data_IF_920756231224
#
_entry.id   IF_920756231224
#
_cell.length_a   1.000
_cell.length_b   1.000
_cell.length_c   1.000
_cell.angle_alpha   90.00
_cell.angle_beta   90.00
_cell.angle_gamma   90.00
#
_symmetry.space_group_name_H-M   'P 1'
#
loop_
_entity.id
_entity.type
_entity.pdbx_description
1 polymer ?
#
# COMPACT_ATOMS: atom_id res chain seq x y z
N UNK A 1 5.97 1.17 24.76
CA UNK A 1 5.43 1.36 23.45
C UNK A 1 4.27 0.02 23.12
N UNK A 2 3.43 -0.05 23.27
CA UNK A 2 2.41 -0.83 22.93
C UNK A 2 2.78 -1.61 21.35
N UNK A 3 3.38 -2.82 21.07
CA UNK A 3 4.21 -3.57 19.73
C UNK A 3 3.53 -3.55 18.48
N UNK A 4 1.87 -3.11 18.24
CA UNK A 4 1.42 -2.36 16.95
C UNK A 4 1.69 -1.27 16.71
N UNK A 5 2.51 -0.81 17.72
CA UNK A 5 2.91 0.79 17.23
C UNK A 5 3.90 1.12 16.13
N UNK A 6 4.72 -0.91 16.95
CA UNK A 6 6.40 -0.87 16.28
C UNK A 6 6.26 -0.57 14.67
N UNK A 7 5.34 -1.84 14.37
CA UNK A 7 5.39 -2.12 12.92
C UNK A 7 4.92 -0.75 11.88
N UNK A 8 4.08 0.13 12.38
CA UNK A 8 3.90 1.60 12.03
C UNK A 8 4.88 2.92 11.75
N UNK A 9 5.37 2.44 13.01
CA UNK A 9 6.57 3.26 12.69
C UNK A 9 7.40 3.04 12.56
N UNK A 10 8.47 1.62 11.85
CA UNK A 10 9.08 1.09 11.33
C UNK A 10 8.78 1.32 9.72
N UNK A 11 7.61 0.70 8.83
CA UNK A 11 6.92 1.30 7.74
C UNK A 11 7.12 2.97 7.68
N UNK A 12 6.54 3.93 8.48
CA UNK A 12 6.75 5.18 8.16
C UNK A 12 8.70 5.39 8.43
N UNK A 13 9.47 4.78 9.15
CA UNK A 13 10.86 4.92 8.87
C UNK A 13 11.24 4.45 7.43
N UNK A 14 11.35 3.11 7.23
CA UNK A 14 11.73 2.55 6.14
C UNK A 14 11.23 3.82 4.51
N UNK A 15 9.57 4.57 4.62
CA UNK A 15 9.01 5.14 3.68
C UNK A 15 10.02 6.16 3.30
N UNK A 16 10.67 6.92 4.80
CA UNK A 16 11.27 7.81 4.69
C UNK A 16 12.65 7.17 4.53
N UNK A 17 13.48 6.68 4.44
CA UNK A 17 14.92 5.91 3.77
C UNK A 17 14.72 5.73 2.61
N UNK A 18 13.67 4.74 1.97
CA UNK A 18 12.80 4.69 0.65
C UNK A 18 12.50 5.90 -0.09
N UNK A 19 11.57 6.50 0.62
CA UNK A 19 11.68 7.58 -0.50
C UNK A 19 12.03 9.15 -0.98
N UNK A 20 12.47 9.84 0.46
CA UNK A 20 13.68 10.66 0.37
C UNK A 20 15.47 10.52 -0.59
N UNK A 21 16.18 9.54 -0.44
CA UNK A 21 16.48 8.73 -2.10
C UNK A 21 16.20 8.94 -2.94
N UNK A 22 15.42 8.44 -3.21
CA UNK A 22 14.47 8.54 -4.56
C UNK A 22 14.17 9.66 -5.16
N UNK A 23 13.60 10.51 -4.06
CA UNK A 23 12.78 11.61 -4.70
C UNK A 23 14.80 12.40 -5.37
N UNK A 24 15.75 12.46 -4.61
CA UNK A 24 16.93 12.87 -4.54
C UNK A 24 17.18 12.99 -5.85
N UNK A 25 17.13 10.88 -6.32
CA UNK A 25 17.71 10.30 -7.68
C UNK A 25 16.77 10.87 -8.78
N UNK A 26 15.47 10.94 -8.46
CA UNK A 26 14.68 11.47 -9.38
C UNK A 26 14.98 12.54 -10.21
N UNK A 27 15.20 14.15 -8.99
CA UNK A 27 15.82 15.32 -9.40
C UNK A 27 17.02 15.06 -10.10
N UNK A 28 18.01 14.48 -9.83
CA UNK A 28 19.45 13.95 -10.42
C UNK A 28 18.85 13.84 -11.99
N UNK A 29 18.61 12.89 -11.98
CA UNK A 29 18.06 11.83 -13.47
C UNK A 29 17.44 13.04 -14.52
N UNK A 30 16.85 13.80 -13.77
CA UNK A 30 16.05 14.63 -14.72
C UNK A 30 16.50 16.24 -15.00
N UNK A 31 18.11 16.06 -14.62
CA UNK A 31 18.63 17.37 -14.86
C UNK A 31 18.62 18.83 -14.11
N UNK A 32 18.91 18.01 -12.76
CA UNK A 32 18.71 18.94 -11.54
C UNK A 32 20.20 19.64 -11.41
N UNK A 33 20.76 20.93 -11.40
CA UNK A 33 21.77 21.39 -12.00
C UNK A 33 22.71 21.43 -10.42
N UNK A 34 22.10 20.89 -9.32
CA UNK A 34 23.33 20.61 -8.32
C UNK A 34 23.19 19.38 -7.89
N UNK A 35 24.78 18.87 -7.72
CA UNK A 35 24.91 17.43 -6.89
C UNK A 35 23.98 17.11 -5.86
N UNK A 36 23.39 16.12 -5.96
CA UNK A 36 22.38 15.42 -5.47
C UNK A 36 22.79 13.94 -4.48
N UNK A 37 22.65 14.03 -3.14
CA UNK A 37 23.25 12.34 -2.97
C UNK A 37 22.24 11.06 -3.15
N UNK A 38 23.04 10.55 -3.96
CA UNK A 38 21.98 9.60 -5.00
C UNK A 38 22.26 8.02 -4.74
N UNK A 39 22.86 7.69 -3.87
CA UNK A 39 23.74 6.49 -3.66
C UNK A 39 22.85 5.35 -3.29
N UNK A 40 21.80 5.47 -2.63
CA UNK A 40 20.95 4.83 -2.01
C UNK A 40 19.39 4.22 -3.08
N UNK A 41 19.48 4.64 -4.31
CA UNK A 41 18.69 4.17 -5.12
C UNK A 41 18.71 3.11 -5.95
N UNK A 42 19.34 2.22 -5.90
CA UNK A 42 19.71 0.90 -6.64
C UNK A 42 18.46 -0.14 -6.42
N UNK A 43 18.50 -0.02 -4.38
CA UNK A 43 17.12 -0.69 -4.05
C UNK A 43 16.27 -0.48 -3.67
N UNK A 44 16.29 0.83 -4.29
CA UNK A 44 14.69 1.84 -3.87
C UNK A 44 13.03 0.58 -4.15
N UNK A 45 13.08 0.37 -5.13
CA UNK A 45 12.04 -0.64 -5.15
C UNK A 45 11.97 -1.62 -4.29
N UNK A 46 12.84 -2.29 -3.99
CA UNK A 46 12.73 -3.42 -2.79
C UNK A 46 12.77 -3.01 -1.28
N UNK A 47 13.12 -1.63 -0.80
CA UNK A 47 12.37 -1.07 -0.15
C UNK A 47 11.31 -0.58 0.02
N UNK A 48 10.63 -0.23 -1.18
CA UNK A 48 9.29 -0.05 -1.11
C UNK A 48 8.07 -0.98 -1.21
N UNK A 49 8.84 -1.87 -1.53
CA UNK A 49 7.82 -3.21 -1.45
C UNK A 49 7.95 -4.33 -0.75
N UNK A 50 8.98 -4.66 -0.26
CA UNK A 50 10.01 -5.59 0.93
C UNK A 50 9.66 -5.16 2.12
N UNK A 51 10.61 -4.01 2.12
CA UNK A 51 10.47 -2.96 3.75
C UNK A 51 8.63 -2.35 3.57
N UNK A 52 8.68 -1.32 2.92
CA UNK A 52 7.34 -0.33 3.46
C UNK A 52 5.64 -0.98 3.63
N UNK A 53 6.01 -1.60 1.85
CA UNK A 53 4.68 -2.01 2.01
C UNK A 53 4.45 -3.44 2.61
N UNK A 54 5.37 -4.08 2.67
CA UNK A 54 5.22 -5.53 3.32
C UNK A 54 4.98 -5.20 5.33
N UNK A 55 5.64 -4.41 5.97
CA UNK A 55 5.19 -3.78 7.27
C UNK A 55 4.50 -3.12 7.13
N UNK A 56 3.89 -2.41 6.35
CA UNK A 56 2.37 -1.81 6.34
C UNK A 56 1.59 -3.04 6.21
N UNK A 57 1.70 -3.92 5.63
CA UNK A 57 0.44 -5.23 5.46
C UNK A 57 0.98 -5.74 6.51
N UNK A 58 1.95 -6.45 6.70
CA UNK A 58 1.79 -7.27 8.37
C UNK A 58 1.33 -6.71 9.19
N UNK A 59 1.65 -5.07 9.50
CA UNK A 59 0.88 -4.74 10.82
C UNK A 59 -0.79 -4.95 10.32
N UNK A 60 -1.30 -4.93 9.25
CA UNK A 60 -2.62 -4.95 8.92
C UNK A 60 -3.55 -6.68 9.19
N UNK A 61 -2.66 -7.38 9.17
CA UNK A 61 -2.57 -8.58 8.92
C UNK A 61 -2.60 -9.24 10.86
N UNK A 62 -1.43 -8.68 11.51
CA UNK A 62 -0.60 -9.05 12.71
C UNK A 62 -1.55 -8.37 14.08
N UNK A 63 -1.89 -7.15 13.24
CA UNK A 63 -2.37 -5.75 14.50
C UNK A 63 -3.85 -5.63 14.18
N UNK A 64 -4.37 -5.11 13.04
CA UNK A 64 -5.62 -4.86 12.81
C UNK A 64 -6.87 -5.84 12.63
N UNK A 65 -6.65 -6.93 11.76
CA UNK A 65 -7.23 -7.95 11.47
C UNK A 65 -7.00 -9.27 12.82
N UNK A 66 -6.12 -9.31 13.32
CA UNK A 66 -5.97 -10.20 14.62
C UNK A 66 -6.70 -9.69 15.94
N UNK A 67 -6.93 -8.28 15.92
CA UNK A 67 -7.88 -7.62 16.86
C UNK A 67 -9.39 -7.72 16.20
N UNK A 68 -9.57 -7.28 15.09
CA UNK A 68 -10.66 -7.49 14.69
C UNK A 68 -11.31 -8.96 14.94
N UNK A 69 -10.61 -10.02 14.51
CA UNK A 69 -11.12 -11.85 13.97
C UNK A 69 -10.93 -12.55 16.00
N UNK A 70 -10.25 -11.80 16.68
CA UNK A 70 -10.01 -12.87 18.18
C UNK A 70 -10.00 -11.38 18.78
N UNK A 71 -10.03 -9.86 19.27
CA UNK A 71 -10.13 -9.42 20.06
C UNK A 71 -9.02 -9.12 20.74
N UNK A 72 -7.27 -9.62 20.15
CA UNK A 72 -6.55 -9.49 20.56
C UNK A 72 -5.36 -9.29 19.15
N UNK A 73 -4.15 -8.47 19.88
CA UNK A 73 -3.53 -8.52 18.77
C UNK A 73 -2.44 -10.01 18.64
N UNK A 74 -1.76 -10.38 17.36
CA UNK A 74 -0.58 -11.35 17.70
C UNK A 74 0.21 -11.07 18.33
N UNK A 75 1.08 -12.04 19.31
CA UNK A 75 1.58 -12.40 20.41
C UNK A 75 2.85 -11.25 20.19
N UNK A 76 3.30 -10.25 20.85
CA UNK A 76 4.18 -9.61 20.70
C UNK A 76 5.70 -10.38 20.01
N UNK A 77 6.67 -11.13 20.55
CA UNK A 77 7.46 -11.79 19.94
C UNK A 77 7.15 -12.58 18.59
N UNK A 78 6.14 -12.60 18.08
CA UNK A 78 5.47 -12.48 16.30
C UNK A 78 5.75 -11.67 15.91
N UNK A 79 4.87 -10.55 16.47
CA UNK A 79 5.17 -8.91 15.67
C UNK A 79 6.60 -8.45 15.74
N UNK A 80 7.64 -9.28 16.87
CA UNK A 80 8.63 -8.32 17.30
C UNK A 80 9.47 -9.10 16.03
N UNK A 81 9.17 -9.93 15.87
CA UNK A 81 10.39 -10.84 15.36
C UNK A 81 10.11 -10.76 13.79
N UNK A 82 9.30 -10.41 13.05
CA UNK A 82 8.21 -9.92 11.88
C UNK A 82 9.12 -8.62 11.74
N UNK A 83 9.02 -7.76 12.31
CA UNK A 83 10.03 -6.52 12.49
C UNK A 83 11.11 -6.79 11.76
N UNK A 84 11.72 -7.75 12.89
CA UNK A 84 13.23 -7.72 13.11
C UNK A 84 14.22 -8.07 11.81
N UNK A 85 12.91 -9.46 10.74
CA UNK A 85 13.14 -10.10 9.78
C UNK A 85 13.28 -9.45 8.97
N UNK A 86 12.23 -8.29 8.72
CA UNK A 86 11.87 -7.08 7.36
C UNK A 86 12.95 -6.53 7.50
N UNK A 87 13.32 -5.66 8.55
CA UNK A 87 15.03 -4.54 8.82
C UNK A 87 15.64 -5.32 7.94
N UNK A 88 16.43 -6.82 8.71
CA UNK A 88 17.74 -7.24 8.72
C UNK A 88 17.91 -7.57 7.10
N UNK A 89 16.44 -8.14 6.06
CA UNK A 89 16.17 -8.15 4.35
C UNK A 89 16.61 -7.02 3.97
N UNK A 90 16.37 -5.85 4.46
CA UNK A 90 16.74 -4.43 4.30
C UNK A 90 18.06 -4.12 4.39
N UNK A 91 18.81 -4.47 5.26
CA UNK A 91 20.24 -4.60 5.25
C UNK A 91 21.09 -5.23 4.50
N UNK A 92 20.14 -6.36 4.25
CA UNK A 92 21.11 -7.18 3.04
C UNK A 92 20.60 -7.44 2.09
N UNK A 93 19.90 -6.09 1.35
CA UNK A 93 19.14 -6.09 0.01
C UNK A 93 20.16 -5.99 -1.19
N UNK A 94 21.16 -5.84 -0.45
CA UNK A 94 22.24 -6.02 -2.06
C UNK A 94 22.72 -7.29 -2.14
N UNK A 95 22.58 -8.48 -1.48
CA UNK A 95 22.72 -9.98 -1.83
C UNK A 95 21.54 -10.45 -2.08
N UNK A 96 21.21 -11.84 -2.30
CA UNK A 96 19.89 -12.48 -2.68
C UNK A 96 19.39 -13.09 -1.05
N UNK A 97 20.39 -13.00 -0.11
CA UNK A 97 20.35 -12.91 1.00
C UNK A 97 18.91 -12.51 1.98
N UNK A 98 18.35 -11.59 1.48
CA UNK A 98 17.19 -10.90 1.76
C UNK A 98 15.89 -11.16 0.84
N UNK A 99 16.16 -12.32 0.34
CA UNK A 99 14.69 -12.76 -0.56
C UNK A 99 14.74 -13.84 0.26
N UNK A 100 15.34 -14.54 1.49
CA UNK A 100 15.31 -15.62 1.78
C UNK A 100 14.52 -15.26 3.21
N UNK A 101 14.82 -14.18 3.69
CA UNK A 101 14.37 -13.21 4.98
C UNK A 101 13.21 -12.52 4.56
N UNK A 102 12.73 -12.41 3.46
CA UNK A 102 11.50 -11.80 2.74
C UNK A 102 10.75 -13.24 3.07
N UNK A 103 11.00 -14.27 2.66
CA UNK A 103 9.74 -15.86 2.46
C UNK A 103 9.83 -15.90 3.95
N UNK A 104 10.80 -15.95 4.81
CA UNK A 104 10.56 -16.22 6.18
C UNK A 104 9.64 -15.07 6.74
N UNK A 105 9.71 -14.06 6.23
CA UNK A 105 8.53 -12.89 6.84
C UNK A 105 6.94 -13.00 6.30
N UNK A 106 7.09 -13.34 5.03
CA UNK A 106 5.64 -14.06 4.50
C UNK A 106 5.26 -15.73 5.13
N UNK A 107 6.34 -16.33 5.45
CA UNK A 107 5.90 -17.79 6.15
C UNK A 107 5.42 -17.55 7.33
N UNK A 108 5.55 -15.90 7.95
CA UNK A 108 5.28 -15.49 9.05
C UNK A 108 3.28 -15.14 9.00
N UNK A 109 3.64 -14.22 8.01
CA UNK A 109 2.45 -14.07 7.65
C UNK A 109 1.38 -14.61 7.45
N UNK A 110 1.65 -15.88 6.47
CA UNK A 110 0.90 -17.12 6.07
C UNK A 110 0.24 -17.49 7.45
N UNK A 111 1.01 -18.02 7.94
CA UNK A 111 1.03 -18.99 9.39
C UNK A 111 -0.22 -18.16 10.00
N UNK A 112 -0.10 -17.02 10.51
CA UNK A 112 -0.58 -16.17 10.87
C UNK A 112 -2.48 -16.45 10.59
N UNK A 113 -1.84 -15.93 9.43
CA UNK A 113 -3.17 -16.24 8.62
C UNK A 113 -4.39 -17.13 8.83
N UNK A 114 -3.86 -17.99 9.32
CA UNK A 114 -5.12 -19.72 9.54
C UNK A 114 -6.19 -18.61 10.19
N UNK A 115 -5.97 -17.82 11.18
CA UNK A 115 -6.94 -17.12 12.38
C UNK A 115 -8.03 -16.93 11.77
N UNK A 116 -8.03 -15.79 10.41
CA UNK A 116 -8.98 -15.74 9.79
C UNK A 116 -9.33 -16.12 8.60
N UNK A 117 -9.14 -17.23 8.38
CA UNK A 117 -9.67 -18.69 7.24
C UNK A 117 -10.59 -19.43 8.39
N UNK A 118 -10.90 -19.22 9.98
CA UNK A 118 -11.53 -19.41 10.59
C UNK A 118 -12.60 -18.18 11.02
N UNK A 119 -14.02 -18.73 11.47
CA UNK A 119 -14.99 -18.09 12.56
C UNK A 119 -14.29 -17.26 13.33
N UNK A 120 -14.60 -15.57 13.07
CA UNK A 120 -14.07 -14.79 14.34
C UNK A 120 -15.12 -15.69 15.41
N UNK A 121 -14.28 -14.49 16.81
CA UNK A 121 -14.75 -14.68 17.57
C UNK A 121 -16.10 -13.76 18.07
N UNK A 122 -16.20 -13.48 17.32
CA UNK A 122 -17.76 -12.91 16.89
C UNK A 122 -18.83 -13.54 16.58
N UNK A 123 -18.58 -14.72 16.01
CA UNK A 123 -18.56 -15.78 14.80
C UNK A 123 -19.14 -15.47 12.96
N UNK A 124 -18.55 -14.10 12.76
CA UNK A 124 -18.45 -13.81 11.67
C UNK A 124 -17.64 -15.09 10.75
N UNK A 125 -17.91 -15.61 9.45
CA UNK A 125 -17.42 -16.12 8.76
C UNK A 125 -16.22 -15.08 7.65
N UNK A 126 -15.22 -15.93 7.36
CA UNK A 126 -14.16 -15.76 6.54
C UNK A 126 -14.93 -15.09 4.89
N UNK A 127 -14.73 -14.06 4.43
CA UNK A 127 -14.91 -13.21 3.57
C UNK A 127 -14.13 -13.43 2.40
N UNK A 128 -14.75 -13.02 1.02
CA UNK A 128 -13.80 -12.91 0.11
C UNK A 128 -12.30 -12.53 -0.07
N UNK A 129 -12.61 -11.00 0.67
CA UNK A 129 -11.32 -10.60 1.62
C UNK A 129 -10.30 -10.89 2.02
N UNK A 130 -10.67 -12.02 3.28
CA UNK A 130 -10.00 -12.80 3.56
C UNK A 130 -9.07 -14.25 3.32
N UNK A 131 -9.68 -14.09 2.11
CA UNK A 131 -9.27 -15.09 0.80
C UNK A 131 -8.62 -14.91 -0.50
N UNK A 132 -8.90 -13.26 -0.64
CA UNK A 132 -7.56 -13.11 -1.07
C UNK A 132 -6.85 -12.31 -0.27
N UNK A 133 -6.85 -12.32 0.15
CA UNK A 133 -5.34 -11.43 1.03
C UNK A 133 -4.11 -12.73 1.34
N UNK A 134 -5.28 -13.98 1.55
CA UNK A 134 -4.13 -15.17 2.41
C UNK A 134 -3.50 -16.01 0.88
N UNK A 135 -4.36 -15.55 -0.08
CA UNK A 135 -4.07 -15.91 -1.77
C UNK A 135 -2.97 -15.44 -2.40
N UNK A 136 -2.86 -13.76 -2.07
CA UNK A 136 -2.16 -12.59 -2.05
C UNK A 136 -0.73 -13.62 -1.45
N UNK A 137 -0.63 -13.78 -0.27
CA UNK A 137 0.54 -13.98 0.57
C UNK A 137 1.78 -15.23 -0.32
N UNK A 138 0.46 -16.05 -1.11
CA UNK A 138 1.07 -17.36 -1.17
C UNK A 138 1.77 -16.85 -2.74
N UNK A 139 0.94 -16.28 -3.53
CA UNK A 139 1.22 -16.09 -4.58
C UNK A 139 2.63 -15.20 -4.59
N UNK A 140 2.48 -14.43 -4.00
CA UNK A 140 4.03 -13.39 -3.55
C UNK A 140 4.99 -14.24 -3.07
N UNK A 141 5.33 -15.60 -2.16
CA UNK A 141 6.33 -16.41 -2.11
C UNK A 141 6.70 -17.07 -3.11
N UNK A 142 5.71 -17.14 -4.34
CA UNK A 142 6.03 -18.07 -5.62
C UNK A 142 6.69 -16.44 -6.28
N UNK A 143 6.52 -15.46 -6.20
CA UNK A 143 6.92 -13.93 -6.40
C UNK A 143 8.52 -13.81 -6.29
N UNK A 144 8.34 -13.86 -4.60
CA UNK A 144 9.73 -13.63 -3.76
C UNK A 144 10.83 -14.56 -4.36
N UNK A 145 10.25 -15.92 -4.26
CA UNK A 145 11.27 -16.77 -4.46
C UNK A 145 11.95 -16.87 -6.29
N UNK A 146 10.81 -16.91 -7.22
CA UNK A 146 11.40 -16.71 -8.41
C UNK A 146 12.59 -15.13 -8.27
N UNK A 147 12.02 -14.12 -7.91
CA UNK A 147 12.72 -12.67 -7.85
C UNK A 147 14.16 -13.54 -7.27
N UNK A 148 14.63 -14.69 -6.37
CA UNK A 148 16.09 -15.00 -5.94
C UNK A 148 16.45 -15.33 -7.40
N UNK A 149 16.06 -15.83 -8.21
CA UNK A 149 16.75 -16.32 -9.77
C UNK A 149 16.87 -15.41 -10.98
N UNK A 150 16.10 -14.51 -10.72
CA UNK A 150 15.45 -13.29 -11.88
C UNK A 150 15.08 -12.22 -11.28
N UNK A 151 15.69 -11.22 -11.59
CA UNK A 151 15.75 -9.77 -11.31
C UNK A 151 14.82 -8.87 -12.30
N UNK A 152 13.87 -9.18 -12.30
CA UNK A 152 12.46 -8.34 -12.90
C UNK A 152 11.84 -7.62 -11.53
N UNK A 153 12.06 -6.38 -11.52
CA UNK A 153 11.27 -5.83 -10.46
C UNK A 153 9.87 -5.45 -10.60
N UNK A 154 9.12 -5.42 -11.92
CA UNK A 154 8.10 -4.91 -11.52
C UNK A 154 6.83 -6.10 -11.26
N UNK A 155 7.47 -7.29 -11.12
CA UNK A 155 6.90 -8.62 -10.93
C UNK A 155 6.47 -8.46 -9.46
N UNK A 156 7.19 -8.26 -8.39
CA UNK A 156 7.54 -7.54 -7.66
C UNK A 156 5.99 -6.86 -6.90
N UNK A 157 5.04 -6.03 -8.12
CA UNK A 157 4.24 -5.34 -7.93
C UNK A 157 3.09 -5.93 -7.42
N UNK A 158 2.99 -6.81 -8.02
CA UNK A 158 1.59 -8.37 -7.61
C UNK A 158 1.57 -8.14 -6.50
N UNK A 159 2.15 -8.30 -5.29
CA UNK A 159 2.01 -8.25 -4.05
C UNK A 159 1.28 -7.39 -3.05
N UNK A 160 1.84 -5.54 -3.28
CA UNK A 160 1.13 -4.56 -3.23
C UNK A 160 -0.06 -4.27 -3.49
N UNK A 161 0.04 -4.34 -5.27
CA UNK A 161 -1.34 -3.80 -5.99
C UNK A 161 -2.47 -5.42 -5.48
N UNK A 162 -2.47 -6.57 -5.65
CA UNK A 162 -3.21 -7.57 -4.86
C UNK A 162 -3.84 -7.20 -3.48
N UNK A 163 -2.77 -6.95 -2.71
CA UNK A 163 -2.87 -7.25 -1.31
C UNK A 163 -3.76 -6.02 -0.92
N UNK A 164 -3.12 -4.61 -1.48
CA UNK A 164 -4.07 -3.01 -1.32
C UNK A 164 -6.08 -4.15 -2.35
N UNK A 165 -5.78 -3.89 -3.17
CA UNK A 165 -7.08 -4.73 -4.29
C UNK A 165 -7.33 -5.64 -3.60
N UNK A 166 -7.31 -6.76 -2.44
CA UNK A 166 -8.14 -7.18 -1.49
C UNK A 166 -8.48 -6.69 -0.53
N UNK A 167 -7.92 -5.53 0.38
CA UNK A 167 -8.30 -4.75 1.52
C UNK A 167 -9.61 -4.03 1.25
N UNK A 168 -8.88 -3.45 -0.50
CA UNK A 168 -10.56 -2.54 -0.46
C UNK A 168 -12.09 -3.44 -0.38
N UNK A 169 -11.70 -4.34 -0.94
CA UNK A 169 -12.90 -5.11 -0.95
C UNK A 169 -13.97 -5.87 0.31
N UNK A 170 -12.91 -5.26 1.73
CA UNK A 170 -13.93 -5.02 2.56
C UNK A 170 -14.36 -3.46 2.92
N UNK A 171 -13.29 -2.90 2.56
CA UNK A 171 -12.84 -1.23 3.08
C UNK A 171 -13.73 -0.44 2.48
N UNK A 172 -14.33 -0.46 0.93
CA UNK A 172 -15.12 0.09 0.06
C UNK A 172 -16.36 0.18 0.66
N UNK A 173 -16.70 -0.61 1.35
CA UNK A 173 -18.52 -0.94 1.78
C UNK A 173 -18.02 -0.46 3.46
N UNK A 174 -16.81 -0.15 4.21
CA UNK A 174 -17.27 0.60 5.56
C UNK A 174 -17.32 1.77 5.05
N UNK A 175 -16.49 2.72 4.22
CA UNK A 175 -16.21 3.86 3.53
C UNK A 175 -18.01 4.35 3.33
N UNK A 176 -18.16 3.80 2.58
CA UNK A 176 -19.48 3.83 1.56
C UNK A 176 -20.93 3.34 2.32
N UNK A 177 -20.93 3.33 3.91
CA UNK A 177 -22.08 2.54 4.36
C UNK A 177 -22.49 1.49 3.95
N UNK A 178 -21.83 0.14 4.51
CA UNK A 178 -22.25 -1.27 3.86
C UNK A 178 -22.86 -1.20 2.66
N UNK A 179 -22.42 -0.64 1.15
CA UNK A 179 -22.87 -1.03 0.00
C UNK A 179 -22.59 -2.79 -0.39
N UNK A 180 -23.12 -3.39 -0.66
CA UNK A 180 -23.03 -5.12 -1.65
C UNK A 180 -21.88 -4.80 -2.54
N UNK A 181 -21.11 -5.26 -2.35
CA UNK A 181 -19.96 -5.37 -3.22
C UNK A 181 -19.94 -6.46 -4.06
N UNK A 182 -19.57 -6.39 -5.43
CA UNK A 182 -19.92 -7.58 -5.88
C UNK A 182 -18.72 -8.46 -6.08
N UNK A 183 -18.67 -9.84 -5.13
CA UNK A 183 -18.09 -10.58 -4.88
C UNK A 183 -17.34 -10.71 -5.91
N UNK A 184 -18.35 -11.60 -6.55
CA UNK A 184 -17.48 -12.40 -8.26
C UNK A 184 -16.64 -11.47 -9.05
N UNK A 185 -17.51 -10.13 -9.22
CA UNK A 185 -16.77 -9.24 -10.43
C UNK A 185 -15.16 -8.97 -9.37
N UNK A 186 -15.18 -8.45 -8.51
CA UNK A 186 -14.06 -8.44 -7.52
C UNK A 186 -12.74 -9.55 -7.56
N UNK A 187 -13.27 -11.10 -7.52
CA UNK A 187 -12.77 -12.26 -7.71
C UNK A 187 -12.14 -12.17 -9.00
N UNK A 188 -12.69 -11.89 -10.27
CA UNK A 188 -12.37 -11.76 -11.37
C UNK A 188 -11.39 -10.67 -11.71
N UNK A 189 -11.59 -9.46 -11.10
CA UNK A 189 -10.92 -8.56 -11.37
C UNK A 189 -9.90 -8.46 -10.86
N UNK A 190 -9.13 -9.32 -9.79
CA UNK A 190 -8.35 -9.54 -8.84
C UNK A 190 -7.26 -10.64 -10.05
N UNK A 191 -8.15 -11.93 -10.53
CA UNK A 191 -7.30 -12.67 -11.46
C UNK A 191 -6.70 -11.95 -12.24
N UNK A 192 -7.41 -11.04 -13.07
CA UNK A 192 -7.20 -10.02 -14.36
C UNK A 192 -6.08 -9.60 -14.42
N UNK A 193 -6.25 -8.80 -13.09
CA UNK A 193 -4.99 -7.99 -12.54
C UNK A 193 -3.68 -8.74 -12.12
N UNK A 194 -3.90 -9.98 -11.72
CA UNK A 194 -2.82 -11.07 -10.90
C UNK A 194 -1.98 -11.68 -12.90
N UNK A 195 -2.78 -11.42 -13.79
CA UNK A 195 -2.82 -12.54 -14.82
C UNK A 195 -2.20 -11.52 -16.05
N UNK A 196 -2.95 -9.95 -15.82
CA UNK A 196 -2.04 -8.62 -16.67
C UNK A 196 -0.78 -8.04 -15.81
N UNK A 197 -0.38 -8.55 -14.83
CA UNK A 197 0.93 -8.16 -14.30
C UNK A 197 2.11 -8.91 -14.51
N UNK A 198 1.68 -10.12 -14.66
CA UNK A 198 2.24 -11.73 -14.81
C UNK A 198 2.70 -11.50 -16.30
N UNK A 199 2.10 -11.25 -17.63
CA UNK A 199 2.19 -11.34 -18.73
C UNK A 199 2.96 -9.81 -19.33
N UNK A 200 3.07 -9.33 -18.44
CA UNK A 200 4.00 -7.93 -18.98
C UNK A 200 5.28 -8.13 -19.17
N UNK A 201 5.88 -7.36 -20.51
CA UNK A 201 5.26 -6.53 -21.45
C UNK A 201 4.47 -7.01 -22.65
N UNK A 202 4.55 -8.17 -22.43
CA UNK A 202 3.01 -8.11 -23.56
C UNK A 202 1.78 -7.59 -24.02
N UNK A 203 1.65 -6.97 -24.84
CA UNK A 203 0.13 -6.30 -25.21
C UNK A 203 -1.19 -6.77 -24.77
N UNK A 204 -1.26 -7.93 -24.36
CA UNK A 204 -2.24 -8.75 -23.45
C UNK A 204 -2.61 -8.30 -21.99
N UNK A 205 -1.47 -7.96 -21.60
CA UNK A 205 -1.09 -7.25 -20.29
C UNK A 205 -1.92 -6.03 -20.38
N UNK A 206 -1.90 -5.07 -21.38
CA UNK A 206 -2.83 -3.74 -21.11
C UNK A 206 -4.86 -5.08 -21.11
N UNK A 207 -4.86 -5.39 -22.29
CA UNK A 207 -6.09 -5.81 -22.53
C UNK A 207 -6.91 -6.40 -20.66
N UNK A 208 -5.89 -7.19 -19.86
CA UNK A 208 -6.05 -8.25 -19.06
C UNK A 208 -6.27 -6.91 -17.92
N UNK A 209 -5.25 -5.81 -17.54
CA UNK A 209 -5.51 -4.96 -16.52
C UNK A 209 -6.62 -4.35 -16.70
N UNK A 210 -6.44 -3.87 -17.83
CA UNK A 210 -8.25 -3.13 -18.67
C UNK A 210 -9.34 -3.76 -18.09
N UNK A 211 -9.90 -5.09 -18.59
CA UNK A 211 -10.89 -6.03 -17.98
C UNK A 211 -10.71 -5.82 -16.33
N UNK A 212 -9.31 -6.35 -15.63
CA UNK A 212 -9.56 -5.99 -14.12
C UNK A 212 -9.77 -4.37 -13.85
N UNK A 213 -9.38 -3.49 -13.86
CA UNK A 213 -9.70 -2.48 -13.96
C UNK A 213 -11.14 -2.23 -13.96
N UNK A 214 -12.04 -2.50 -15.21
CA UNK A 214 -13.41 -2.61 -15.59
C UNK A 214 -14.07 -3.27 -14.56
N UNK A 215 -13.78 -4.44 -14.06
CA UNK A 215 -14.44 -5.65 -13.05
C UNK A 215 -14.46 -4.94 -12.47
N UNK A 216 -13.15 -4.02 -11.48
CA UNK A 216 -13.00 -3.42 -10.34
C UNK A 216 -14.13 -2.71 -10.56
N UNK A 217 -13.75 -1.46 -10.99
CA UNK A 217 -14.62 -0.56 -11.02
C UNK A 217 -15.84 -0.64 -10.74
N UNK A 218 -16.83 -1.60 -11.61
CA UNK A 218 -17.95 -1.71 -11.54
C UNK A 218 -18.57 -2.42 -10.26
N UNK A 219 -17.96 -3.63 -9.74
CA UNK A 219 -18.03 -4.77 -8.86
C UNK A 219 -17.91 -3.60 -7.49
N UNK A 220 -17.05 -2.65 -7.67
CA UNK A 220 -16.44 -1.68 -6.21
C UNK A 220 -18.26 -0.79 -6.05
N UNK A 221 -18.83 -0.62 -7.07
CA UNK A 221 -20.18 -0.13 -7.10
C UNK A 221 -19.85 1.55 -6.71
N UNK A 222 -18.22 2.55 -6.71
CA UNK A 222 -17.86 3.55 -6.74
C UNK A 222 -18.69 4.75 -7.36
N UNK A 223 -18.95 4.49 -8.50
CA UNK A 223 -19.63 5.18 -8.90
C UNK A 223 -21.27 5.72 -8.28
N UNK A 224 -21.67 4.98 -8.12
CA UNK A 224 -23.48 4.78 -8.24
C UNK A 224 -22.57 4.97 -6.14
N UNK A 225 -21.83 5.52 -5.34
CA UNK A 225 -21.67 4.96 -3.75
C UNK A 225 -21.71 6.78 -3.35
N UNK A 226 -22.88 6.59 -2.44
CA UNK A 226 -22.93 7.69 -1.39
C UNK A 226 -22.58 7.53 -0.36
N UNK A 227 -21.69 8.07 0.32
CA UNK A 227 -20.48 8.46 1.34
C UNK A 227 -19.51 10.10 1.53
N UNK A 228 -18.40 9.40 2.06
CA UNK A 228 -17.71 10.71 2.07
C UNK A 228 -17.09 11.24 0.61
N UNK A 229 -16.98 12.48 0.72
CA UNK A 229 -16.19 12.76 -0.46
C UNK A 229 -15.05 13.05 -0.67
N UNK A 230 -14.37 12.97 0.41
CA UNK A 230 -12.54 12.87 0.23
C UNK A 230 -12.42 11.13 -0.47
N UNK A 231 -12.84 10.06 0.35
CA UNK A 231 -12.75 8.63 0.07
C UNK A 231 -13.08 9.03 -1.95
N UNK A 232 -14.05 9.26 -2.18
CA UNK A 232 -14.78 9.06 -3.35
C UNK A 232 -13.95 9.83 -4.66
N UNK A 233 -12.95 10.67 -3.86
CA UNK A 233 -12.18 11.71 -4.74
C UNK A 233 -11.33 10.89 -4.74
N UNK A 234 -10.39 10.62 -3.75
CA UNK A 234 -9.14 9.82 -3.77
C UNK A 234 -9.04 8.63 -4.45
N UNK A 235 -10.37 7.86 -4.03
CA UNK A 235 -10.99 6.12 -4.92
C UNK A 235 -10.87 6.66 -6.16
N UNK A 236 -12.01 7.40 -6.48
CA UNK A 236 -11.78 7.54 -8.43
C UNK A 236 -10.50 8.01 -8.52
N UNK A 237 -9.60 8.62 -8.40
CA UNK A 237 -7.86 9.17 -8.83
C UNK A 237 -7.67 7.93 -8.99
N UNK A 238 -7.43 6.28 -8.06
CA UNK A 238 -6.93 5.82 -7.71
C UNK A 238 -6.92 4.70 -9.42
N UNK A 239 -8.40 4.49 -9.20
CA UNK A 239 -8.98 3.69 -10.53
C UNK A 239 -8.48 4.35 -12.01
N UNK A 240 -8.87 5.64 -12.16
CA UNK A 240 -8.36 6.45 -13.39
C UNK A 240 -6.60 5.94 -13.55
N UNK A 241 -5.96 6.06 -12.40
CA UNK A 241 -4.45 5.69 -12.39
C UNK A 241 -4.30 3.88 -13.18
N UNK A 242 -5.10 3.38 -12.41
CA UNK A 242 -4.59 2.01 -12.49
C UNK A 242 -5.74 1.25 -14.08
N UNK A 243 -6.11 2.43 -15.16
CA UNK A 243 -6.93 2.56 -15.99
C UNK A 243 -6.00 3.32 -17.21
N UNK A 244 -4.74 3.84 -16.59
CA UNK A 244 -4.06 4.30 -17.47
C UNK A 244 -2.43 3.69 -17.57
N UNK A 245 -2.35 3.17 -16.18
CA UNK A 245 -1.71 2.27 -16.71
C UNK A 245 -1.95 0.99 -17.07
N UNK A 246 -2.80 0.19 -17.78
CA UNK A 246 -3.40 -0.65 -18.85
C UNK A 246 -2.90 0.17 -19.84
N UNK A 247 -3.21 1.17 -20.35
CA UNK A 247 -2.64 1.90 -21.57
C UNK A 247 -0.87 2.54 -21.42
N UNK A 248 -0.06 2.72 -20.05
CA UNK A 248 1.15 2.71 -20.19
C UNK A 248 1.63 1.62 -20.34
N UNK A 249 1.12 0.12 -19.61
CA UNK A 249 2.10 -0.48 -20.04
C UNK A 249 1.99 -0.97 -21.55
N UNK A 250 1.80 -0.58 -22.84
CA UNK A 250 1.94 -0.62 -24.13
C UNK A 250 2.80 0.79 -24.38
N UNK A 251 3.68 1.40 -23.75
CA UNK A 251 3.99 2.93 -24.23
C UNK A 251 5.48 2.92 -23.65
N UNK A 252 5.60 2.60 -21.76
CA UNK A 252 6.83 3.01 -21.15
C UNK A 252 6.62 2.56 -19.75
N UNK A 253 7.38 1.74 -19.61
CA UNK A 253 7.70 1.30 -18.34
C UNK A 253 7.86 1.94 -16.95
N UNK A 254 8.00 3.08 -17.05
CA UNK A 254 8.38 3.94 -16.23
C UNK A 254 6.64 4.47 -15.54
N UNK A 255 6.35 5.06 -16.61
CA UNK A 255 4.80 5.57 -16.59
C UNK A 255 3.65 4.38 -16.34
N UNK A 256 4.04 3.12 -16.63
CA UNK A 256 3.59 1.86 -16.12
C UNK A 256 3.40 1.77 -14.65
N UNK A 257 4.78 1.55 -14.01
CA UNK A 257 5.56 1.30 -12.57
C UNK A 257 4.32 2.27 -11.77
N UNK A 258 4.83 3.93 -12.48
CA UNK A 258 4.39 5.09 -11.66
C UNK A 258 3.01 5.11 -11.31
N UNK A 259 2.12 4.64 -12.61
CA UNK A 259 1.12 4.87 -12.61
C UNK A 259 0.04 4.09 -11.22
N UNK A 260 0.76 2.38 -11.65
CA UNK A 260 0.34 1.55 -10.56
C UNK A 260 0.70 1.99 -8.94
N UNK A 261 2.43 2.10 -8.58
CA UNK A 261 2.53 2.05 -7.56
C UNK A 261 2.58 3.51 -6.53
N UNK A 262 2.53 4.38 -7.34
CA UNK A 262 1.71 5.94 -7.27
C UNK A 262 0.53 6.40 -7.26
N UNK A 263 0.16 6.13 -8.43
CA UNK A 263 -0.72 6.31 -8.48
C UNK A 263 -2.41 5.74 -7.95
N UNK A 264 -1.73 4.18 -8.33
CA UNK A 264 -3.31 3.20 -7.92
C UNK A 264 -2.83 3.12 -5.96
N UNK A 265 -1.85 2.64 -5.77
CA UNK A 265 -1.50 2.45 -4.29
C UNK A 265 -1.46 3.55 -3.21
N UNK A 266 -1.22 4.31 -3.94
CA UNK A 266 -1.29 5.74 -2.73
C UNK A 266 -2.22 5.96 -2.26
N UNK A 267 -2.78 6.64 -3.76
CA UNK A 267 -4.29 7.38 -4.00
C UNK A 267 -5.34 6.43 -3.28
N UNK A 268 -5.18 5.14 -3.12
CA UNK A 268 -5.63 4.08 -2.25
C UNK A 268 -5.54 4.20 -0.67
N UNK A 269 -4.28 4.12 -0.54
CA UNK A 269 -4.05 4.26 0.91
C UNK A 269 -4.93 5.71 1.49
N UNK A 270 -5.11 6.94 0.85
CA UNK A 270 -5.22 7.89 0.97
C UNK A 270 -6.58 7.68 0.60
N UNK A 271 -8.04 7.37 0.12
CA UNK A 271 -8.74 6.75 0.29
C UNK A 271 -9.60 5.85 1.21
N UNK A 272 -8.29 5.55 1.34
CA UNK A 272 -8.92 4.37 2.65
C UNK A 272 -8.54 4.17 4.03
N UNK A 273 -8.32 5.22 4.58
CA UNK A 273 -7.74 6.09 5.49
C UNK A 273 -7.91 4.89 7.22
N UNK A 274 -9.13 4.31 6.73
CA UNK A 274 -9.62 2.81 7.47
C UNK A 274 -8.26 2.11 8.04
N UNK A 275 -7.53 1.67 6.86
CA UNK A 275 -5.98 0.83 7.30
C UNK A 275 -5.48 1.21 8.62
N UNK A 276 -4.72 2.82 8.24
CA UNK A 276 -3.99 3.42 9.52
C UNK A 276 -5.23 3.61 10.71
N UNK A 277 -6.36 4.26 10.43
CA UNK A 277 -7.65 4.35 11.58
C UNK A 277 -7.36 3.00 12.27
N UNK A 278 -7.59 1.74 11.66
CA UNK A 278 -8.20 0.69 12.45
C UNK A 278 -6.87 -0.18 13.02
N UNK A 279 -5.54 0.38 12.55
CA UNK A 279 -4.18 0.36 13.31
C UNK A 279 -3.85 1.09 14.21
N UNK A 280 -4.20 2.08 14.38
CA UNK A 280 -3.78 3.19 15.00
C UNK A 280 -5.11 2.79 16.65
N UNK A 281 -6.09 2.63 16.07
CA UNK A 281 -7.24 2.26 17.14
C UNK A 281 -6.76 0.79 17.88
N UNK A 282 -6.39 0.15 16.97
CA UNK A 282 -6.14 -1.07 17.32
C UNK A 282 -4.67 -1.22 18.45
N UNK A 283 -4.04 -0.18 17.90
CA UNK A 283 -2.54 -0.10 18.72
C UNK A 283 -3.21 0.89 19.99
N UNK A 284 -3.70 2.03 19.79
CA UNK A 284 -4.10 2.52 21.13
C UNK A 284 -4.52 2.15 21.85
N UNK A 285 -6.11 1.77 21.28
CA UNK A 285 -7.66 1.73 21.90
C UNK A 285 -8.33 2.58 22.07
N UNK A 286 -7.65 3.65 21.60
CA UNK A 286 -8.82 5.06 21.42
C UNK A 286 -9.13 5.02 20.15
N UNK A 287 -10.45 5.47 19.61
CA UNK A 287 -11.06 6.08 18.70
C UNK A 287 -10.84 7.15 18.27
N UNK A 288 -9.73 6.98 17.19
CA UNK A 288 -9.88 8.73 16.22
C UNK A 288 -10.35 8.66 14.95
N UNK A 289 -10.46 10.46 14.99
CA UNK A 289 -10.91 11.07 13.97
C UNK A 289 -10.29 11.71 13.33
N UNK A 290 -10.04 11.02 12.07
CA UNK A 290 -8.97 12.22 11.67
C UNK A 290 -9.84 12.87 10.27
N UNK A 291 -9.65 14.16 10.02
CA UNK A 291 -9.93 14.92 9.22
C UNK A 291 -9.07 14.89 8.12
N UNK A 292 -9.99 14.95 6.61
CA UNK A 292 -9.38 14.89 5.41
C UNK A 292 -8.89 16.24 5.13
N UNK A 293 -7.54 15.80 4.58
CA UNK A 293 -6.71 16.68 3.86
C UNK A 293 -6.44 16.76 2.28
N UNK A 294 -7.11 17.73 1.29
CA UNK A 294 -6.71 17.61 -0.24
C UNK A 294 -5.29 17.89 -0.35
N UNK A 295 -4.72 18.80 0.41
CA UNK A 295 -3.31 18.58 -0.20
C UNK A 295 -2.45 17.43 -0.66
N UNK A 296 -2.33 16.69 -0.05
CA UNK A 296 -1.56 14.99 -0.04
C UNK A 296 -1.97 14.52 -1.46
N UNK A 297 -3.05 14.60 -1.46
CA UNK A 297 -3.71 14.21 -3.09
C UNK A 297 -3.45 15.63 -4.07
N UNK A 298 -3.34 16.20 -4.21
CA UNK A 298 -3.54 17.25 -5.00
C UNK A 298 -1.65 17.15 -5.34
N UNK A 299 -0.97 17.24 -4.58
CA UNK A 299 0.59 17.60 -4.63
C UNK A 299 1.07 16.18 -5.41
N UNK A 300 0.27 15.18 -4.87
CA UNK A 300 0.73 13.60 -5.69
C UNK A 300 0.53 13.65 -6.47
N UNK A 301 -0.38 13.75 -7.43
CA UNK A 301 -1.38 13.70 -8.49
C UNK A 301 -0.92 14.79 -9.30
N UNK A 302 -0.37 16.10 -8.99
CA UNK A 302 -0.18 16.83 -10.34
C UNK A 302 1.78 16.50 -10.38
N UNK A 303 2.35 15.44 -9.10
CA UNK A 303 3.57 15.19 -9.68
C UNK A 303 4.25 14.10 -10.10
N UNK A 304 2.92 13.10 -10.22
CA UNK A 304 2.82 12.26 -10.94
C UNK A 304 2.45 12.73 -12.43
N UNK A 305 1.61 13.02 -12.38
CA UNK A 305 1.04 13.89 -14.21
C UNK A 305 2.60 14.44 -14.73
N UNK A 306 3.35 15.20 -14.16
CA UNK A 306 4.56 15.61 -14.69
C UNK A 306 5.61 14.65 -14.60
N UNK A 307 5.36 13.24 -13.93
CA UNK A 307 6.31 12.17 -13.70
C UNK A 307 6.13 11.38 -15.01
N UNK A 308 4.72 11.91 -15.47
CA UNK A 308 4.45 10.72 -16.68
C UNK A 308 4.72 11.22 -17.77
N UNK A 309 4.55 12.48 -18.34
CA UNK A 309 5.10 13.19 -19.00
C UNK A 309 6.32 13.55 -18.98
N UNK A 310 6.84 13.52 -17.88
CA UNK A 310 8.56 13.19 -18.38
C UNK A 310 9.18 11.21 -18.94
N UNK A 311 8.61 10.39 -18.03
CA UNK A 311 8.54 9.41 -18.45
C UNK A 311 8.40 8.44 -19.78
N UNK A 312 7.18 9.65 -20.68
CA UNK A 312 6.62 9.47 -22.15
C UNK A 312 8.09 10.49 -22.96
N UNK A 313 9.12 10.82 -22.84
CA UNK A 313 10.34 11.66 -23.19
C UNK A 313 10.09 12.62 -23.36
N UNK A 314 9.13 13.55 -22.19
CA UNK A 314 9.47 15.17 -22.91
C UNK A 314 10.24 15.55 -21.71
N UNK A 315 10.88 17.21 -22.05
CA UNK A 315 11.75 17.63 -20.86
C UNK A 315 11.68 19.06 -21.08
N UNK A 316 11.31 19.43 -19.91
CA UNK A 316 10.93 20.91 -19.04
C UNK A 316 11.55 20.87 -17.89
N UNK A 317 12.40 22.17 -17.35
CA UNK A 317 12.21 22.88 -16.07
C UNK A 317 11.19 22.33 -14.77
N UNK A 318 10.04 22.58 -15.58
CA UNK A 318 8.83 22.02 -14.62
C UNK A 318 8.66 20.81 -14.55
N UNK A 319 9.42 20.00 -15.62
CA UNK A 319 9.11 18.19 -14.32
C UNK A 319 10.27 18.04 -13.39
N UNK A 320 11.23 19.06 -13.24
CA UNK A 320 11.70 19.03 -12.10
C UNK A 320 11.29 18.32 -10.84
N UNK A 321 9.85 19.06 -10.75
CA UNK A 321 8.94 19.25 -9.54
C UNK A 321 8.30 17.78 -9.87
N UNK A 322 8.35 17.50 -10.05
CA UNK A 322 7.48 15.79 -9.94
C UNK A 322 8.04 15.10 -9.01
N UNK A 323 9.13 14.88 -8.37
CA UNK A 323 9.77 14.09 -7.60
C UNK A 323 9.26 14.52 -6.56
N UNK A 324 9.54 16.06 -5.99
CA UNK A 324 10.02 17.33 -4.68
C UNK A 324 7.74 17.22 -4.53
N UNK A 325 6.94 17.28 -5.62
CA UNK A 325 5.64 17.39 -5.27
C UNK A 325 5.00 16.23 -4.77
N UNK A 326 5.61 14.97 -5.31
CA UNK A 326 5.00 13.35 -4.49
C UNK A 326 5.54 12.97 -3.55
N UNK A 327 6.91 13.54 -3.11
CA UNK A 327 7.39 13.15 -2.01
C UNK A 327 6.70 14.13 -0.86
N UNK A 328 6.88 15.52 -0.91
CA UNK A 328 6.07 16.18 0.04
C UNK A 328 4.54 16.03 0.36
N UNK A 329 3.28 15.21 -0.99
CA UNK A 329 2.40 14.46 -0.98
C UNK A 329 2.22 13.47 -0.46
N UNK A 330 3.26 12.88 -0.29
CA UNK A 330 3.48 11.20 0.97
C UNK A 330 3.21 12.19 1.93
N UNK A 331 4.45 12.96 2.47
CA UNK A 331 4.68 12.88 3.72
C UNK A 331 3.98 13.67 4.35
N UNK A 332 3.11 14.84 3.83
CA UNK A 332 2.11 15.78 3.92
C UNK A 332 1.08 14.93 4.40
N UNK A 333 0.40 13.31 4.36
CA UNK A 333 -0.67 13.16 4.51
C UNK A 333 -0.03 12.37 5.83
N UNK A 334 1.26 11.19 5.37
CA UNK A 334 1.49 10.79 7.13
C UNK A 334 1.65 11.41 8.16
N UNK A 335 2.51 13.32 8.00
CA UNK A 335 2.54 14.18 8.79
C UNK A 335 1.02 14.63 9.46
N UNK A 336 0.27 15.39 8.66
CA UNK A 336 -1.05 15.45 8.89
C UNK A 336 -1.59 14.39 9.61
N UNK A 337 -2.15 12.88 9.22
CA UNK A 337 -2.56 11.53 10.38
C UNK A 337 -1.98 11.92 11.35
N UNK A 338 -0.41 11.51 11.65
CA UNK A 338 -0.19 10.96 12.71
C UNK A 338 -0.17 12.65 13.58
N UNK A 339 0.06 13.65 13.77
CA UNK A 339 -0.19 15.23 13.96
C UNK A 339 -1.79 14.90 14.43
N UNK A 340 -2.90 14.30 13.91
CA UNK A 340 -4.18 14.76 14.02
C UNK A 340 -4.06 13.51 15.11
N UNK A 341 -4.17 12.44 14.96
CA UNK A 341 -3.75 10.79 15.82
C UNK A 341 -2.76 11.49 17.35
N UNK A 342 -1.83 11.97 17.50
CA UNK A 342 -1.21 12.10 18.55
C UNK A 342 -1.60 13.08 19.11
N UNK A 343 -2.44 13.84 18.92
CA UNK A 343 -3.01 15.00 19.46
C UNK A 343 -4.30 14.25 20.01
N UNK A 344 -4.61 13.54 19.44
CA UNK A 344 -5.98 12.74 20.08
C UNK A 344 -5.67 11.74 21.60
N UNK A 345 -4.84 10.73 21.06
CA UNK A 345 -4.13 9.96 22.18
C UNK A 345 -3.84 10.93 23.36
N UNK A 346 -3.03 11.62 23.13
CA UNK A 346 -2.25 12.67 24.67
C UNK A 346 -3.88 13.08 25.78
N UNK A 347 -4.97 13.35 24.63
CA UNK A 347 -6.05 13.82 25.05
C UNK A 347 -6.73 12.63 26.21
N UNK A 348 -6.35 11.11 25.76
CA UNK A 348 -7.98 10.10 26.43
C UNK A 348 -7.35 10.16 27.98
N UNK A 349 -5.88 10.45 28.42
CA UNK A 349 -5.66 9.80 29.40
C UNK A 349 -6.38 11.42 30.49
N UNK A 350 -7.07 12.16 30.49
CA UNK A 350 -7.26 13.47 31.00
C UNK A 350 -8.99 13.01 31.03
N UNK A 351 -9.81 12.02 30.72
CA UNK A 351 -11.02 11.96 30.93
C UNK A 351 -11.54 10.79 32.20
N UNK A 352 -11.01 9.88 31.85
CA UNK A 352 -11.00 8.85 33.06
C UNK A 352 -10.58 9.11 34.75
N UNK A 353 -9.34 10.16 34.52
CA UNK A 353 -9.06 10.76 36.00
C UNK A 353 -10.14 11.97 36.31
N UNK A 354 -11.19 12.12 35.70
CA UNK A 354 -11.92 12.98 35.99
C UNK A 354 -13.45 12.70 36.70
N UNK A 355 -13.25 11.40 36.03
CA UNK A 355 -15.11 10.46 37.01
C UNK A 355 -14.60 9.53 38.02
N UNK A 356 -13.47 9.27 38.54
CA UNK A 356 -13.04 9.22 39.62
C UNK A 356 -13.00 10.40 40.70
#
# INVERSE_FOLDING_TARGET
MRVGMLLLLEGFIILLFGGIPAVLTFMDMQGFPYPLPTTFFEFHWFIMIYGFFLTIIGNEILVALSMEWKGEQAPDYYVIGFAVTVLVSLLLSSTPYSFYLVLLALGMLIYHSRIYLSPSKLGLRPTTYNYLLFVTLILTVFVTAFQIFLDLPWISLIFPTLTIFSVMSRDIGLVFGGRLIKDKEIVFAYAFLLLGLLVYPNWTSSLLIFAGWFLSFHGSGLVKARGRVYPKVSLSIAWTWLLLSSIFSLTSYDAFIHSIAVGFLFNTVFGVDVVLIDMLISATGVHVKVKPSYIPIILLNLGLLTRVIFDMGFTSPLLLLSAPLQGIGILSFYLNTFRQVFKQIRKTPQVEKRVQ
#
